data_IF_053193850392
#
_entry.id   IF_053193850392
#
_cell.length_a   1.000
_cell.length_b   1.000
_cell.length_c   1.000
_cell.angle_alpha   90.00
_cell.angle_beta   90.00
_cell.angle_gamma   90.00
#
_symmetry.space_group_name_H-M   'P 1'
#
loop_
_entity.id
_entity.type
_entity.pdbx_description
1 polymer ?
#
# COMPACT_ATOMS: atom_id res chain seq x y z
N UNK A 1 8.87 7.99 5.80
CA UNK A 1 8.48 8.06 4.13
C UNK A 1 8.48 6.53 3.89
N UNK A 2 7.52 5.69 3.51
CA UNK A 2 8.33 5.05 2.20
C UNK A 2 7.65 5.62 0.59
N UNK A 3 8.79 5.59 0.10
CA UNK A 3 8.56 5.95 -1.56
C UNK A 3 8.16 4.56 -2.09
N UNK A 4 7.20 4.36 -2.47
CA UNK A 4 6.84 3.03 -2.91
C UNK A 4 6.76 2.72 -4.51
N UNK A 5 6.75 4.04 -5.25
CA UNK A 5 7.35 3.67 -6.40
C UNK A 5 8.50 3.21 -6.78
N UNK A 6 9.86 3.83 -6.25
CA UNK A 6 11.10 2.86 -5.84
C UNK A 6 11.18 1.84 -5.38
N UNK A 7 10.23 1.70 -4.28
CA UNK A 7 10.61 0.41 -3.49
C UNK A 7 10.13 -0.75 -4.55
N UNK A 8 8.98 -0.81 -5.17
CA UNK A 8 8.07 -1.55 -6.13
C UNK A 8 8.80 -1.51 -7.37
N UNK A 9 10.11 -0.43 -7.49
CA UNK A 9 10.96 -0.43 -9.07
C UNK A 9 12.05 -1.64 -8.45
N UNK A 10 12.54 -1.51 -7.41
CA UNK A 10 13.64 -2.26 -7.12
C UNK A 10 12.84 -4.36 -6.32
N UNK A 11 12.04 -3.75 -5.64
CA UNK A 11 11.18 -5.02 -5.13
C UNK A 11 11.37 -6.53 -6.83
N UNK A 12 10.52 -5.87 -7.73
CA UNK A 12 9.89 -6.13 -9.02
C UNK A 12 11.34 -5.93 -10.07
N UNK A 13 12.32 -5.70 -10.15
CA UNK A 13 13.32 -5.56 -10.85
C UNK A 13 12.77 -4.79 -11.92
N UNK A 14 11.98 -4.01 -12.05
CA UNK A 14 11.41 -3.44 -13.09
C UNK A 14 11.51 -1.73 -13.62
N UNK A 15 12.50 -1.48 -14.59
CA UNK A 15 12.49 0.19 -14.98
C UNK A 15 11.06 0.79 -15.05
N UNK A 16 10.69 1.77 -14.15
CA UNK A 16 9.76 3.01 -15.11
C UNK A 16 9.47 2.92 -16.34
N UNK A 17 10.90 3.35 -16.57
CA UNK A 17 10.82 4.06 -18.14
C UNK A 17 10.43 3.28 -18.96
N UNK A 18 10.40 1.21 -18.56
CA UNK A 18 10.75 0.59 -19.69
C UNK A 18 9.52 -0.47 -19.54
N UNK A 19 8.97 -0.14 -18.09
CA UNK A 19 7.61 -1.66 -18.19
C UNK A 19 6.61 -1.30 -18.75
N UNK A 20 5.97 -0.35 -19.47
CA UNK A 20 5.12 0.01 -20.42
C UNK A 20 5.46 -1.45 -21.73
N UNK A 21 6.39 -1.76 -21.89
CA UNK A 21 7.11 -2.61 -23.00
C UNK A 21 6.46 -3.82 -22.96
N UNK A 22 6.17 -4.06 -22.21
CA UNK A 22 5.53 -5.63 -21.07
C UNK A 22 4.37 -5.81 -20.61
N UNK A 23 4.55 -4.29 -19.63
CA UNK A 23 3.50 -4.98 -18.96
C UNK A 23 2.28 -5.36 -19.14
N UNK A 24 1.48 -4.66 -20.04
CA UNK A 24 0.17 -4.99 -20.81
C UNK A 24 0.30 -6.72 -21.05
N UNK A 25 1.42 -7.04 -21.65
CA UNK A 25 1.04 -8.54 -21.88
C UNK A 25 1.04 -9.61 -20.64
N UNK A 26 1.83 -9.05 -19.41
CA UNK A 26 1.89 -9.60 -18.23
C UNK A 26 0.37 -9.18 -17.80
N UNK A 27 -0.24 -8.48 -17.80
CA UNK A 27 -1.99 -8.22 -17.21
C UNK A 27 -2.64 -8.97 -18.20
N UNK A 28 -2.48 -8.91 -19.46
CA UNK A 28 -3.66 -9.47 -20.88
C UNK A 28 -3.13 -11.38 -19.96
N UNK A 29 -2.01 -11.72 -20.17
CA UNK A 29 -1.89 -13.07 -19.43
C UNK A 29 -2.51 -13.99 -18.62
N UNK A 30 -2.78 -12.78 -17.47
CA UNK A 30 -2.59 -13.05 -15.75
C UNK A 30 -1.58 -13.22 -15.33
N UNK A 31 -0.37 -12.80 -15.53
CA UNK A 31 1.00 -13.08 -14.62
C UNK A 31 1.05 -12.21 -13.98
N UNK A 32 0.14 -10.93 -13.68
CA UNK A 32 0.06 -10.05 -12.88
C UNK A 32 -1.17 -9.44 -12.58
N UNK A 33 -2.17 -9.68 -11.54
CA UNK A 33 -3.41 -9.39 -11.41
C UNK A 33 -3.93 -7.48 -11.67
N UNK A 34 -2.89 -6.93 -11.78
CA UNK A 34 -2.63 -5.70 -11.80
C UNK A 34 -1.70 -4.61 -11.77
N UNK A 35 -1.26 -3.75 -12.55
CA UNK A 35 -0.16 -3.10 -12.48
C UNK A 35 0.23 -2.59 -10.72
N UNK A 36 1.79 -3.03 -10.36
CA UNK A 36 2.12 -3.02 -9.36
C UNK A 36 2.94 -1.31 -9.18
N UNK A 37 2.49 -0.48 -10.36
CA UNK A 37 3.02 0.76 -9.73
C UNK A 37 1.76 1.64 -9.52
N UNK A 38 0.56 1.13 -10.02
CA UNK A 38 -1.05 1.74 -9.54
C UNK A 38 -1.46 1.09 -8.09
N UNK A 39 -1.18 -0.61 -8.32
CA UNK A 39 -1.73 -0.65 -6.81
C UNK A 39 -0.69 -1.38 -6.09
N UNK A 40 -0.72 -1.75 -4.86
CA UNK A 40 0.68 -1.83 -3.99
C UNK A 40 0.16 -3.49 -4.10
N UNK A 41 1.62 -4.23 -4.53
CA UNK A 41 1.94 -5.57 -4.65
C UNK A 41 1.90 -5.98 -3.08
N UNK A 42 0.83 -6.26 -2.73
CA UNK A 42 0.89 -6.45 -1.20
C UNK A 42 1.34 -7.86 -0.36
N UNK A 43 1.99 -8.64 -1.23
CA UNK A 43 2.87 -10.22 -1.08
C UNK A 43 4.14 -9.98 -1.08
N UNK A 44 4.54 -9.01 -2.02
CA UNK A 44 6.08 -8.85 -2.03
C UNK A 44 6.62 -7.38 -1.86
N UNK A 45 5.92 -6.37 -1.88
CA UNK A 45 6.63 -5.16 -1.64
C UNK A 45 6.28 -4.63 -0.19
N UNK A 46 4.40 -4.81 0.14
CA UNK A 46 4.03 -4.95 1.30
C UNK A 46 4.53 -5.47 2.63
N UNK A 47 5.69 -7.10 2.16
CA UNK A 47 6.42 -7.65 3.40
C UNK A 47 7.55 -6.96 3.53
N UNK A 48 8.15 -6.37 2.45
CA UNK A 48 9.10 -5.03 2.98
C UNK A 48 8.99 -4.04 3.27
N UNK A 49 7.64 -3.53 3.47
CA UNK A 49 7.13 -2.50 4.21
C UNK A 49 6.82 -2.62 5.48
N UNK A 50 6.13 -3.67 5.61
CA UNK A 50 5.70 -4.67 7.22
C UNK A 50 7.06 -4.84 7.85
N UNK A 51 8.34 -4.97 7.42
CA UNK A 51 9.37 -5.64 7.79
C UNK A 51 10.38 -4.37 8.47
N UNK A 52 10.14 -2.97 7.60
CA UNK A 52 10.75 -1.77 7.53
C UNK A 52 9.58 -1.05 8.88
N UNK A 53 8.62 -1.40 8.66
CA UNK A 53 7.81 -0.55 9.94
C UNK A 53 8.05 -1.39 11.46
N UNK A 54 7.76 -2.79 11.25
CA UNK A 54 7.97 -3.55 12.54
C UNK A 54 9.52 -3.71 13.29
N UNK A 55 10.80 -3.61 12.17
CA UNK A 55 11.84 -3.52 12.90
C UNK A 55 12.41 -1.41 12.71
N UNK A 56 11.68 -0.77 12.35
CA UNK A 56 11.59 0.96 13.17
C UNK A 56 10.88 0.73 14.35
N UNK A 57 10.06 0.59 14.43
CA UNK A 57 9.65 0.57 15.98
C UNK A 57 9.95 -0.29 16.88
N UNK A 58 10.61 -1.24 16.34
CA UNK A 58 11.16 -2.22 17.65
C UNK A 58 12.28 -1.03 18.48
N UNK A 59 13.07 0.22 17.41
CA UNK A 59 13.91 0.60 18.18
C UNK A 59 13.48 1.77 18.56
N UNK A 60 12.02 2.81 17.94
CA UNK A 60 10.92 3.66 18.48
C UNK A 60 10.29 3.81 18.23
N UNK A 61 9.37 2.96 19.26
CA UNK A 61 8.18 2.74 19.45
C UNK A 61 7.08 3.67 18.72
N UNK A 62 7.11 5.09 18.75
CA UNK A 62 6.52 6.10 18.41
C UNK A 62 6.78 6.59 16.97
N UNK A 63 7.87 5.82 16.28
CA UNK A 63 8.08 5.96 15.03
C UNK A 63 6.90 6.61 14.03
N UNK A 64 6.86 7.57 13.88
CA UNK A 64 5.82 7.87 12.63
C UNK A 64 6.24 7.44 11.45
N UNK A 65 5.39 6.49 10.47
CA UNK A 65 5.27 5.99 9.66
C UNK A 65 4.41 6.19 8.41
N UNK A 66 4.45 6.43 6.74
CA UNK A 66 3.87 6.95 6.27
C UNK A 66 3.87 6.58 4.86
N UNK A 67 3.33 6.30 4.13
CA UNK A 67 3.33 5.94 2.67
C UNK A 67 3.11 7.43 1.70
N UNK A 68 4.24 7.90 0.65
CA UNK A 68 4.17 8.42 -0.43
C UNK A 68 4.29 8.22 -1.78
N UNK A 69 3.33 8.65 -2.80
CA UNK A 69 3.79 7.99 -4.52
C UNK A 69 2.22 7.81 -4.77
N UNK A 70 1.80 7.06 -6.00
CA UNK A 70 0.76 6.81 -6.69
C UNK A 70 0.09 5.95 -5.41
N UNK A 71 0.37 4.74 -4.63
CA UNK A 71 -0.08 4.47 -4.08
C UNK A 71 -1.47 4.60 -2.87
N UNK A 72 -0.56 5.97 -2.68
CA UNK A 72 -1.00 6.88 -1.08
C UNK A 72 -2.60 7.25 -1.80
N UNK A 73 -3.44 7.36 -3.05
CA UNK A 73 -3.93 7.31 -2.86
C UNK A 73 -5.00 6.26 -3.89
N UNK A 74 -4.33 5.29 -4.05
CA UNK A 74 -5.13 4.03 -4.36
C UNK A 74 -5.93 2.92 -3.14
N UNK A 75 -7.45 2.82 -3.33
CA UNK A 75 -8.32 2.73 -2.15
C UNK A 75 -7.56 1.72 -1.36
N UNK A 76 -7.04 0.47 -2.39
CA UNK A 76 -6.61 -0.90 -1.61
C UNK A 76 -5.11 -0.66 -0.97
N UNK A 77 -4.30 0.00 -1.07
CA UNK A 77 -3.34 0.35 -1.08
C UNK A 77 -3.33 1.12 0.10
N UNK A 78 -4.40 2.36 0.49
CA UNK A 78 -4.63 3.24 1.83
C UNK A 78 -5.58 1.97 2.81
N UNK A 79 -6.15 1.22 2.27
CA UNK A 79 -6.55 0.04 2.92
C UNK A 79 -5.42 -1.00 3.75
N UNK A 80 -4.24 -1.65 3.04
CA UNK A 80 -3.11 -2.23 2.97
C UNK A 80 -2.50 -0.91 4.56
N UNK A 81 -2.44 0.35 4.13
CA UNK A 81 -1.77 0.89 4.67
C UNK A 81 -2.67 1.31 6.27
N UNK A 82 -3.82 1.34 6.77
CA UNK A 82 -4.65 1.53 7.65
C UNK A 82 -4.01 -0.46 8.51
N UNK A 83 -4.34 -1.04 7.66
CA UNK A 83 -3.73 -2.77 8.43
C UNK A 83 -2.64 -2.94 9.05
N UNK A 84 -1.79 -1.93 8.85
CA UNK A 84 -0.31 -2.02 8.87
C UNK A 84 0.11 -1.01 9.72
N UNK A 85 -0.56 -0.54 10.21
CA UNK A 85 -0.75 0.85 11.07
C UNK A 85 0.16 1.84 10.88
N UNK A 86 0.33 2.43 9.55
CA UNK A 86 0.63 3.80 9.21
C UNK A 86 0.47 4.82 9.57
N UNK A 87 0.83 5.46 9.73
CA UNK A 87 0.31 7.13 10.71
C UNK A 87 -0.72 8.04 9.72
N UNK A 88 -0.06 8.40 8.71
CA UNK A 88 -0.57 8.71 7.24
C UNK A 88 0.06 8.14 6.05
N UNK A 89 -1.24 8.71 5.30
CA UNK A 89 -1.15 8.54 3.78
C UNK A 89 -0.51 9.81 3.10
N UNK A 90 0.09 9.83 1.54
CA UNK A 90 -0.15 11.04 1.12
C UNK A 90 0.35 10.77 -0.26
N UNK A 91 -0.91 11.58 -1.06
CA UNK A 91 -0.74 11.40 -2.58
C UNK A 91 -1.28 13.04 -3.24
N UNK A 92 -1.49 12.67 -4.46
CA UNK A 92 -1.88 14.10 -4.99
C UNK A 92 -2.78 14.79 -4.73
N UNK A 93 -3.12 16.57 -5.05
CA UNK A 93 -4.39 17.16 -4.30
C UNK A 93 -5.43 16.63 -4.44
N UNK A 94 -5.85 15.93 -5.90
CA UNK A 94 -7.52 15.50 -6.69
C UNK A 94 -7.42 13.74 -6.07
N UNK A 95 -6.47 13.29 -5.46
CA UNK A 95 -6.81 11.83 -4.68
C UNK A 95 -6.82 11.98 -3.11
N UNK A 96 -6.86 13.11 -2.55
CA UNK A 96 -6.78 13.46 -0.76
C UNK A 96 -8.20 13.18 -0.67
N UNK A 97 -9.43 13.24 -1.63
CA UNK A 97 -10.97 13.03 -1.23
C UNK A 97 -10.89 11.70 -1.04
N UNK A 98 -10.15 11.16 -1.96
CA UNK A 98 -10.59 9.19 -2.42
C UNK A 98 -9.21 8.68 -0.89
N UNK A 99 -8.83 9.32 -0.20
CA UNK A 99 -7.48 8.84 0.31
C UNK A 99 -8.07 8.32 1.72
N UNK A 100 -8.75 9.68 1.83
CA UNK A 100 -9.54 9.98 3.01
C UNK A 100 -11.16 8.75 3.27
N UNK A 101 -11.82 8.95 2.49
CA UNK A 101 -12.73 8.24 1.99
C UNK A 101 -12.45 6.56 2.24
N UNK A 102 -11.37 6.31 1.48
CA UNK A 102 -10.74 4.59 1.62
C UNK A 102 -10.09 4.39 3.19
N UNK A 103 -10.01 5.41 3.61
CA UNK A 103 -9.18 5.50 4.91
C UNK A 103 -10.30 5.47 6.27
N UNK A 104 -11.61 6.07 5.85
CA UNK A 104 -12.09 5.89 7.05
C UNK A 104 -13.12 4.33 6.68
N UNK A 105 -13.35 4.19 5.11
CA UNK A 105 -13.75 2.44 5.16
C UNK A 105 -12.95 1.67 5.94
N UNK A 106 -11.81 1.82 5.69
CA UNK A 106 -10.86 0.75 6.35
C UNK A 106 -11.03 0.59 7.73
N UNK A 107 -11.15 1.79 8.44
CA UNK A 107 -11.40 2.03 9.94
C UNK A 107 -12.77 1.25 10.10
N UNK A 108 -13.91 1.31 9.67
CA UNK A 108 -15.05 0.87 10.04
C UNK A 108 -14.70 -0.42 9.36
N UNK A 109 -14.43 -1.43 8.63
CA UNK A 109 -13.96 -2.39 8.29
C UNK A 109 -13.59 -3.12 9.62
N UNK A 110 -12.36 -2.54 9.92
CA UNK A 110 -11.51 -3.21 10.79
C UNK A 110 -12.16 -2.94 12.09
N UNK A 111 -13.03 -2.22 12.52
CA UNK A 111 -14.19 -2.04 14.00
C UNK A 111 -15.24 -3.30 13.49
N UNK A 112 -15.40 -3.64 12.47
CA UNK A 112 -16.63 -4.51 12.02
C UNK A 112 -16.03 -5.94 12.52
N UNK A 113 -15.27 -5.95 11.99
CA UNK A 113 -13.99 -7.59 12.19
C UNK A 113 -13.86 -7.50 13.49
N UNK A 114 -13.64 -6.52 14.46
CA UNK A 114 -13.35 -7.00 15.85
C UNK A 114 -14.59 -7.27 16.60
N UNK A 115 -15.97 -6.61 16.29
CA UNK A 115 -16.99 -6.51 16.61
C UNK A 115 -17.81 -8.06 16.20
N UNK A 116 -17.48 -8.99 15.19
CA UNK A 116 -17.59 -10.31 14.68
C UNK A 116 -16.82 -10.99 15.78
N UNK A 117 -15.94 -11.00 16.16
CA UNK A 117 -14.56 -11.98 16.81
C UNK A 117 -15.25 -11.75 18.11
N UNK A 118 -15.81 -11.05 19.15
CA UNK A 118 -16.18 -10.52 19.97
C UNK A 118 -17.68 -11.50 20.51
N UNK A 119 -18.09 -11.74 19.43
CA UNK A 119 -19.82 -12.56 19.43
C UNK A 119 -19.41 -13.93 19.17
N UNK A 120 -18.60 -14.53 19.04
CA UNK A 120 -18.33 -16.18 18.55
C UNK A 120 -17.55 -16.98 19.57
#
# INVERSE_FOLDING_TARGET
SFGTNDLTQMTFGYSRDDVAKFLPDYLQKGILPHDPFSVLDQEGVGELIKIGIERGRRVRHDLKVGICGEHGGEPSSVEFCHRVNMTYVSCSPFMIPIARLSAAQAKIKARHASDESSHG
#
